data_IF_903740799077
#
_entry.id   IF_903740799077
#
_cell.length_a   1.000
_cell.length_b   1.000
_cell.length_c   1.000
_cell.angle_alpha   90.00
_cell.angle_beta   90.00
_cell.angle_gamma   90.00
#
_symmetry.space_group_name_H-M   'P 1'
#
loop_
_entity.id
_entity.type
_entity.pdbx_description
1 polymer ?
#
# COMPACT_ATOMS: atom_id res chain seq x y z
N UNK A 1 6.64 -10.22 -10.11
CA UNK A 1 6.35 -9.17 -9.00
C UNK A 1 4.96 -8.85 -8.66
N UNK A 2 4.48 -8.67 -7.97
CA UNK A 2 3.07 -7.78 -7.97
C UNK A 2 2.80 -6.38 -6.75
N UNK A 3 2.29 -5.68 -7.15
CA UNK A 3 1.18 -4.66 -6.14
C UNK A 3 0.63 -5.33 -4.71
N UNK A 4 0.98 -4.73 -3.79
CA UNK A 4 -0.11 -5.23 -2.79
C UNK A 4 -0.56 -3.94 -2.38
N UNK A 5 -1.59 -3.84 -2.03
CA UNK A 5 -2.67 -3.12 -1.09
C UNK A 5 -2.70 -2.73 -0.22
N UNK A 6 -2.11 -1.72 1.07
CA UNK A 6 -2.38 -2.09 2.74
C UNK A 6 -2.58 -0.63 2.99
N UNK A 7 -3.48 -0.70 4.57
CA UNK A 7 -4.28 0.45 5.37
C UNK A 7 -3.58 -0.15 6.57
N UNK A 8 -3.49 0.78 7.41
CA UNK A 8 -2.68 0.58 8.48
C UNK A 8 -3.78 0.98 9.90
N UNK A 9 -4.97 1.52 9.61
CA UNK A 9 -6.13 1.63 10.55
C UNK A 9 -6.19 0.76 11.11
N UNK A 10 -6.50 0.73 12.43
CA UNK A 10 -6.80 -0.52 13.29
C UNK A 10 -5.61 -1.44 13.62
N UNK A 11 -4.57 -1.21 12.64
CA UNK A 11 -3.07 -1.85 12.55
C UNK A 11 -2.15 -1.28 13.90
N UNK A 12 -1.25 -2.15 15.07
CA UNK A 12 0.13 -1.27 15.27
C UNK A 12 1.03 -1.56 14.29
N UNK A 13 2.25 -1.12 14.47
CA UNK A 13 3.48 -1.41 13.57
C UNK A 13 3.75 -2.42 13.80
N UNK A 14 3.50 -3.30 14.26
CA UNK A 14 4.03 -4.82 14.69
C UNK A 14 3.54 -5.57 13.72
N UNK A 15 2.21 -5.67 13.72
CA UNK A 15 0.64 -6.20 13.23
C UNK A 15 1.21 -6.30 10.99
N UNK A 16 1.48 -4.46 11.39
CA UNK A 16 1.46 -3.84 9.77
C UNK A 16 2.88 -4.70 9.23
N UNK A 17 3.84 -4.68 9.93
CA UNK A 17 5.17 -5.45 9.64
C UNK A 17 5.10 -6.80 8.98
N UNK A 18 3.69 -7.60 10.59
CA UNK A 18 3.33 -8.84 9.72
C UNK A 18 3.39 -9.05 8.52
N UNK A 19 1.93 -8.67 8.47
CA UNK A 19 1.11 -8.44 7.03
C UNK A 19 2.31 -8.29 5.80
N UNK A 20 2.75 -7.12 5.72
CA UNK A 20 3.97 -7.03 4.77
C UNK A 20 5.04 -8.11 4.65
N UNK A 21 5.05 -9.02 5.73
CA UNK A 21 5.90 -10.23 5.54
C UNK A 21 5.12 -11.16 4.98
N UNK A 22 4.13 -11.78 5.28
CA UNK A 22 3.02 -12.79 4.63
C UNK A 22 3.06 -12.28 3.15
N UNK A 23 2.93 -10.72 2.30
CA UNK A 23 3.12 -10.62 1.35
C UNK A 23 4.07 -10.99 0.51
N UNK A 24 5.28 -11.54 1.10
CA UNK A 24 6.70 -10.87 0.44
C UNK A 24 6.94 -10.01 0.46
N UNK A 25 6.68 -8.48 0.73
CA UNK A 25 6.60 -7.17 0.26
C UNK A 25 8.25 -6.99 0.46
N UNK A 26 8.81 -6.17 -0.66
CA UNK A 26 10.43 -6.04 -0.31
C UNK A 26 10.06 -4.10 -0.20
N UNK A 27 9.17 -3.64 -0.92
CA UNK A 27 9.24 -2.33 -0.96
C UNK A 27 7.51 -1.63 -0.16
N UNK A 28 7.53 -0.54 0.73
CA UNK A 28 6.70 0.51 0.77
C UNK A 28 6.47 1.19 0.17
N UNK A 29 5.08 1.48 -0.65
CA UNK A 29 5.27 3.34 -1.29
C UNK A 29 4.41 3.74 -1.02
N UNK A 30 4.65 4.66 0.05
CA UNK A 30 3.65 5.54 0.80
C UNK A 30 2.63 6.33 -0.36
N UNK A 31 1.32 6.27 -0.51
CA UNK A 31 0.84 6.87 -1.39
C UNK A 31 -0.26 8.38 -0.63
N UNK A 32 0.20 8.63 0.64
CA UNK A 32 -0.60 9.62 0.75
C UNK A 32 -0.30 10.77 0.62
N UNK A 33 -1.14 11.59 0.09
CA UNK A 33 -0.45 13.24 -0.09
C UNK A 33 0.41 13.82 0.59
N UNK A 34 -0.30 13.53 2.10
CA UNK A 34 0.39 14.29 3.28
C UNK A 34 0.65 13.21 4.17
N UNK A 35 1.91 12.22 4.41
CA UNK A 35 2.41 11.05 5.10
C UNK A 35 2.06 11.40 6.97
N UNK A 36 1.55 12.28 7.35
CA UNK A 36 1.31 13.00 8.48
C UNK A 36 0.04 11.52 9.55
N UNK A 37 0.65 11.04 10.63
CA UNK A 37 -0.35 10.61 11.20
C UNK A 37 0.25 10.65 13.05
N UNK A 38 -0.93 10.21 14.00
CA UNK A 38 -0.88 10.69 15.17
C UNK A 38 -0.90 9.04 15.79
N UNK A 39 -0.28 8.31 14.78
CA UNK A 39 -0.68 6.67 15.50
C UNK A 39 1.13 6.36 15.32
N UNK A 40 1.35 6.01 16.41
CA UNK A 40 2.92 5.62 16.60
C UNK A 40 3.38 5.05 15.46
N UNK A 41 4.88 5.30 14.71
CA UNK A 41 5.23 4.41 14.16
C UNK A 41 4.93 4.15 12.70
N UNK A 42 3.79 5.89 11.97
CA UNK A 42 2.87 5.52 11.04
C UNK A 42 3.43 7.20 10.75
N UNK A 43 4.24 8.45 11.44
CA UNK A 43 4.35 9.08 10.78
C UNK A 43 5.44 9.11 9.57
N UNK A 44 5.80 9.85 8.42
CA UNK A 44 6.72 9.73 7.81
C UNK A 44 8.21 8.94 7.84
N UNK A 45 9.39 9.99 8.25
CA UNK A 45 10.18 9.53 9.25
C UNK A 45 10.00 7.96 10.12
N UNK A 46 9.51 8.16 11.03
CA UNK A 46 9.28 7.47 11.90
C UNK A 46 8.63 6.03 11.36
N UNK A 47 7.90 5.77 9.96
CA UNK A 47 7.60 4.56 9.24
C UNK A 47 8.72 4.47 8.59
N UNK A 48 9.56 5.00 8.31
CA UNK A 48 10.90 4.71 7.19
C UNK A 48 11.89 4.26 7.67
N UNK A 49 12.02 4.78 8.81
CA UNK A 49 13.39 4.04 9.90
C UNK A 49 12.48 2.96 10.01
N UNK A 50 11.20 2.63 10.53
CA UNK A 50 11.11 1.03 11.05
C UNK A 50 11.38 0.38 9.80
N UNK A 51 10.90 0.40 8.59
CA UNK A 51 10.29 -0.22 7.69
C UNK A 51 11.61 -0.78 7.18
N UNK A 52 12.83 0.25 7.48
CA UNK A 52 14.39 0.19 6.48
C UNK A 52 15.42 -1.04 7.80
N UNK A 53 15.36 -1.02 9.09
CA UNK A 53 15.36 -1.38 10.14
C UNK A 53 15.43 -3.11 10.18
N UNK A 54 13.53 -3.15 9.41
CA UNK A 54 13.39 -4.52 8.87
C UNK A 54 13.59 -4.99 7.67
N UNK A 55 14.26 -4.35 7.02
CA UNK A 55 14.33 -4.87 5.73
C UNK A 55 13.54 -4.25 4.60
N UNK A 56 12.34 -3.13 4.76
CA UNK A 56 11.48 -2.89 3.92
C UNK A 56 12.06 -1.68 3.51
N UNK A 57 12.03 -1.47 2.10
CA UNK A 57 12.49 -0.51 1.41
C UNK A 57 11.41 1.04 1.51
N UNK A 58 11.41 1.99 1.76
CA UNK A 58 10.28 3.03 1.67
C UNK A 58 10.67 4.10 0.76
N UNK A 59 9.44 4.40 -0.27
CA UNK A 59 9.58 5.53 -1.29
C UNK A 59 7.80 6.06 -1.00
N UNK A 60 8.02 7.51 -1.03
CA UNK A 60 6.87 8.24 -1.26
C UNK A 60 6.70 8.85 -2.29
N UNK A 61 5.67 8.77 -2.68
CA UNK A 61 4.83 9.04 -4.16
C UNK A 61 3.50 9.91 -3.55
N UNK A 62 3.74 11.11 -3.10
CA UNK A 62 2.83 12.18 -2.72
C UNK A 62 1.66 12.45 -3.97
N UNK A 63 2.33 12.53 -5.50
CA UNK A 63 1.39 12.46 -6.58
C UNK A 63 0.21 11.63 -7.03
N UNK A 64 0.61 10.29 -6.21
CA UNK A 64 -0.74 9.24 -6.32
C UNK A 64 -1.65 9.61 -5.28
N UNK A 65 -1.48 10.47 -4.09
CA UNK A 65 -2.37 10.89 -3.52
C UNK A 65 -3.72 11.35 -3.40
N UNK A 66 -4.53 11.14 -3.17
CA UNK A 66 -5.93 12.19 -2.71
C UNK A 66 -5.27 13.27 -2.54
N UNK A 67 -5.78 14.13 -3.49
CA UNK A 67 -5.81 15.75 -3.47
C UNK A 67 -6.66 16.24 -2.43
N UNK A 68 -6.39 17.33 -1.62
CA UNK A 68 -7.31 17.97 -0.93
C UNK A 68 -8.41 18.61 -1.42
N UNK A 69 -8.75 19.05 -2.43
CA UNK A 69 -9.65 19.55 -2.64
C UNK A 69 -10.94 18.21 -2.91
N UNK A 70 -10.32 16.71 -3.82
CA UNK A 70 -11.54 15.67 -3.86
C UNK A 70 -11.58 15.11 -2.45
N UNK A 71 -10.96 15.40 -1.32
CA UNK A 71 -10.82 14.35 0.08
C UNK A 71 -11.71 15.32 0.73
N UNK A 72 -11.68 16.92 0.70
CA UNK A 72 -12.50 17.52 1.64
C UNK A 72 -13.36 17.76 0.95
N UNK A 73 -14.03 17.55 -0.13
CA UNK A 73 -14.96 17.44 -0.54
C UNK A 73 -15.77 15.84 -0.31
N UNK A 74 -15.21 14.79 -0.18
CA UNK A 74 -15.92 13.59 0.48
C UNK A 74 -16.36 13.75 1.42
N UNK A 75 -15.25 14.64 2.40
CA UNK A 75 -15.30 14.78 3.88
C UNK A 75 -16.93 15.30 4.14
N UNK A 76 -17.73 15.96 3.33
CA UNK A 76 -18.51 16.99 3.36
C UNK A 76 -19.84 16.17 2.86
N UNK A 77 -19.69 15.88 1.68
CA UNK A 77 -21.30 15.05 1.24
C UNK A 77 -20.79 13.38 1.13
N UNK A 78 -19.70 12.53 1.99
CA UNK A 78 -19.93 11.16 1.44
C UNK A 78 -20.17 10.63 0.18
N UNK A 79 -19.95 11.00 -0.54
CA UNK A 79 -20.36 10.74 -2.19
C UNK A 79 -18.96 9.94 -3.07
N UNK A 80 -19.27 8.40 -2.40
CA UNK A 80 -18.04 7.47 -3.04
C UNK A 80 -17.97 7.73 -4.65
N UNK A 81 -18.97 7.56 -4.91
CA UNK A 81 -19.07 7.34 -6.61
C UNK A 81 -18.62 9.29 -7.61
N UNK A 82 -18.55 10.04 -6.90
CA UNK A 82 -18.36 11.20 -7.18
C UNK A 82 -16.90 10.94 -6.78
N UNK A 83 -16.24 10.85 -5.69
CA UNK A 83 -14.54 10.77 -5.06
C UNK A 83 -14.28 9.81 -6.24
N UNK A 84 -14.80 8.74 -6.65
CA UNK A 84 -14.41 7.95 -7.54
C UNK A 84 -13.57 8.40 -9.26
N UNK A 85 -14.73 9.24 -9.36
CA UNK A 85 -14.78 9.83 -10.49
C UNK A 85 -13.72 10.79 -10.83
N UNK A 86 -13.84 11.68 -9.39
CA UNK A 86 -12.54 12.92 -9.58
C UNK A 86 -11.33 12.46 -9.80
N UNK A 87 -11.20 11.24 -8.53
CA UNK A 87 -9.89 10.56 -8.56
C UNK A 87 -9.31 9.93 -9.72
N UNK A 88 -9.99 9.65 -10.31
CA UNK A 88 -9.82 8.68 -11.34
C UNK A 88 -9.29 9.70 -12.37
N UNK A 89 -10.06 10.74 -12.43
CA UNK A 89 -9.38 12.10 -13.23
C UNK A 89 -8.49 12.80 -13.22
N UNK A 90 -8.09 12.95 -11.81
CA UNK A 90 -6.67 13.13 -10.87
C UNK A 90 -5.62 12.24 -11.80
N UNK A 91 -5.76 11.04 -11.81
CA UNK A 91 -5.00 9.87 -11.80
C UNK A 91 -4.80 9.69 -13.22
N UNK A 92 -5.53 10.13 -13.79
CA UNK A 92 -5.39 10.23 -15.75
C UNK A 92 -4.63 11.34 -15.99
N UNK A 93 -4.46 12.04 -15.27
CA UNK A 93 -3.17 13.03 -15.44
C UNK A 93 -1.85 12.81 -14.87
N UNK A 94 -1.56 11.30 -14.52
CA UNK A 94 -0.02 10.95 -13.67
C UNK A 94 0.60 9.56 -14.77
N UNK A 95 0.61 9.67 -16.00
CA UNK A 95 0.91 8.55 -16.61
C UNK A 95 2.54 8.05 -16.71
N UNK A 96 3.37 9.43 -16.05
CA UNK A 96 4.57 9.35 -16.01
C UNK A 96 4.73 8.90 -14.49
N UNK A 97 4.22 9.00 -13.36
CA UNK A 97 4.38 8.53 -12.19
C UNK A 97 3.71 7.10 -12.31
N UNK A 98 2.96 6.76 -13.00
CA UNK A 98 2.02 5.72 -12.44
C UNK A 98 3.05 4.17 -13.56
N UNK A 99 3.98 5.17 -14.44
CA UNK A 99 4.97 4.45 -15.45
C UNK A 99 6.28 3.98 -14.11
N UNK A 100 6.77 4.95 -13.40
CA UNK A 100 7.86 5.29 -12.64
C UNK A 100 7.41 4.08 -11.04
N UNK A 101 5.80 4.19 -11.21
CA UNK A 101 5.55 2.78 -9.96
C UNK A 101 5.49 1.54 -10.57
N UNK A 102 4.90 1.50 -12.01
CA UNK A 102 5.25 0.01 -12.43
C UNK A 102 6.70 -0.83 -12.86
N UNK A 103 7.68 0.69 -12.59
CA UNK A 103 9.03 -0.09 -12.89
C UNK A 103 9.62 -0.41 -11.68
N UNK A 104 9.13 -0.30 -10.33
CA UNK A 104 9.16 -0.34 -9.38
C UNK A 104 8.86 -1.93 -8.67
N UNK A 105 7.72 -1.95 -9.27
CA UNK A 105 6.96 -3.01 -9.38
C UNK A 105 6.73 -4.30 -10.21
N UNK A 106 8.03 -4.07 -11.16
CA UNK A 106 8.45 -4.90 -11.91
C UNK A 106 9.55 -5.90 -11.01
N UNK A 107 10.48 -5.05 -10.62
CA UNK A 107 11.32 -5.92 -10.09
C UNK A 107 11.40 -5.71 -8.61
N UNK A 108 10.35 -5.09 -7.75
CA UNK A 108 10.29 -5.50 -6.66
C UNK A 108 8.76 -6.28 -5.85
N UNK A 109 8.19 -6.96 -5.18
CA UNK A 109 7.23 -6.90 -4.33
C UNK A 109 6.65 -5.50 -3.58
N UNK A 110 6.02 -4.56 -4.43
CA UNK A 110 5.63 -3.29 -3.71
C UNK A 110 4.10 -3.39 -2.94
N UNK A 111 4.10 -2.74 -1.54
CA UNK A 111 2.54 -2.06 -1.33
C UNK A 111 2.44 -0.77 -1.14
N UNK A 112 1.40 -0.73 -1.36
CA UNK A 112 1.16 0.73 -1.98
C UNK A 112 0.30 1.12 -0.54
N UNK A 113 0.68 1.70 0.33
CA UNK A 113 0.31 2.35 2.14
C UNK A 113 -0.95 3.31 1.70
N UNK A 114 -1.64 3.05 2.00
CA UNK A 114 -3.20 4.28 2.92
C UNK A 114 -3.25 3.75 4.23
N UNK A 115 -4.11 5.11 4.71
CA UNK A 115 -4.82 4.93 6.38
C UNK A 115 -5.94 3.74 6.21
N UNK A 116 -7.15 4.02 5.47
CA UNK A 116 -8.08 3.13 5.72
C UNK A 116 -8.00 1.81 5.31
N UNK A 117 -8.62 0.99 6.31
CA UNK A 117 -8.26 -0.66 6.45
C UNK A 117 -9.04 -0.84 4.99
N UNK A 118 -9.96 -0.70 4.82
CA UNK A 118 -11.26 -1.05 3.68
C UNK A 118 -10.54 -0.62 2.57
N UNK A 119 -10.25 -1.50 1.67
CA UNK A 119 -9.43 -1.08 0.52
C UNK A 119 -10.49 -0.73 -0.67
N UNK A 120 -11.61 -1.07 -0.49
CA UNK A 120 -12.70 -1.06 -1.57
C UNK A 120 -13.39 0.38 -1.28
N UNK A 121 -13.03 0.81 -0.48
CA UNK A 121 -13.28 2.15 0.11
C UNK A 121 -11.84 3.67 0.15
N UNK A 122 -10.93 3.27 -0.62
CA UNK A 122 -9.65 4.29 -0.46
C UNK A 122 -9.22 4.57 -2.16
N UNK A 123 -8.41 5.51 -1.97
CA UNK A 123 -7.62 5.59 -3.14
C UNK A 123 -7.20 5.05 -3.92
N UNK A 124 -5.64 4.24 -3.10
CA UNK A 124 -4.93 3.44 -3.05
C UNK A 124 -5.42 2.10 -4.52
N UNK A 125 -6.85 1.34 -3.71
CA UNK A 125 -7.06 0.69 -5.31
C UNK A 125 -6.89 0.76 -6.70
N UNK A 126 -7.25 2.21 -6.87
CA UNK A 126 -8.02 2.85 -7.74
C UNK A 126 -6.15 3.07 -8.51
N UNK A 127 -5.14 3.35 -7.66
CA UNK A 127 -3.89 3.69 -8.18
C UNK A 127 -3.15 2.22 -8.49
N UNK A 128 -3.37 1.35 -7.82
CA UNK A 128 -3.10 -0.30 -8.33
C UNK A 128 -3.76 -0.56 -9.50
N UNK A 129 -5.20 -0.46 -9.60
CA UNK A 129 -5.78 -0.54 -10.65
C UNK A 129 -5.63 -0.19 -12.12
N UNK A 130 -4.70 1.13 -11.94
CA UNK A 130 -3.89 1.96 -12.80
C UNK A 130 -3.14 1.16 -13.31
N UNK A 131 -2.25 0.78 -12.27
CA UNK A 131 -0.85 -0.03 -12.86
C UNK A 131 -1.54 -1.31 -13.58
N UNK A 132 -1.84 -1.85 -13.11
CA UNK A 132 -2.30 -3.18 -13.47
C UNK A 132 -3.20 -2.94 -15.14
N UNK A 133 -4.49 -2.13 -15.17
CA UNK A 133 -4.95 -1.79 -16.20
C UNK A 133 -3.62 -1.41 -17.87
N UNK A 134 -2.42 -0.62 -16.98
CA UNK A 134 -1.91 -0.28 -18.09
C UNK A 134 -0.65 -0.89 -18.09
N UNK A 135 -0.27 -2.12 -17.35
CA UNK A 135 1.41 -2.41 -17.53
C UNK A 135 1.09 -4.11 -16.85
N UNK A 136 -0.43 -4.55 -16.55
CA UNK A 136 -0.54 -6.03 -16.36
C UNK A 136 0.03 -6.54 -15.26
N UNK A 137 0.60 -5.81 -14.37
CA UNK A 137 1.19 -6.18 -13.45
C UNK A 137 0.19 -6.48 -11.99
N UNK A 138 0.13 -7.80 -11.70
CA UNK A 138 -0.72 -8.40 -10.37
C UNK A 138 -0.95 -7.64 -9.00
N UNK A 139 -2.38 -7.75 -8.97
CA UNK A 139 -2.87 -6.89 -7.91
C UNK A 139 -3.47 -7.67 -6.32
N UNK A 140 -2.90 -7.65 -5.20
CA UNK A 140 -3.31 -8.40 -4.18
C UNK A 140 -3.68 -7.41 -2.96
N UNK A 141 -4.75 -8.02 -1.94
CA UNK A 141 -4.88 -6.96 -1.21
C UNK A 141 -4.33 -7.53 0.19
N UNK A 142 -3.60 -7.00 1.61
CA UNK A 142 -3.07 -7.15 2.47
C UNK A 142 -3.98 -6.49 3.40
N UNK A 143 -4.72 -7.91 4.49
CA UNK A 143 -6.23 -7.34 5.61
C UNK A 143 -5.53 -7.85 6.86
N UNK A 144 -6.19 -7.46 7.33
CA UNK A 144 -6.21 -8.43 8.90
C UNK A 144 -6.86 -9.79 9.07
N UNK A 145 -6.28 -10.97 9.08
CA UNK A 145 -6.78 -12.07 8.86
C UNK A 145 -6.40 -12.81 7.98
N UNK A 146 -5.61 -12.34 6.66
CA UNK A 146 -5.33 -13.17 6.11
C UNK A 146 -3.46 -14.13 6.50
N UNK A 147 -3.42 -13.90 7.17
CA UNK A 147 -2.17 -14.66 7.91
C UNK A 147 -2.43 -16.60 7.61
N UNK A 148 -2.27 -16.86 6.71
CA UNK A 148 -2.45 -18.48 7.01
C UNK A 148 -0.80 -18.17 7.58
N UNK A 149 -0.16 -19.00 8.79
CA UNK A 149 0.54 -19.42 9.36
C UNK A 149 1.66 -20.21 8.86
N UNK A 150 2.31 -19.95 7.92
CA UNK A 150 3.36 -20.89 7.11
C UNK A 150 3.84 -21.81 8.31
N UNK A 151 3.48 -23.00 8.13
CA UNK A 151 3.70 -23.78 9.21
C UNK A 151 4.80 -24.55 8.85
N UNK A 152 6.24 -24.04 9.15
CA UNK A 152 7.24 -24.61 9.25
C UNK A 152 7.72 -25.50 9.83
N UNK A 153 7.15 -26.90 8.74
CA UNK A 153 7.44 -28.16 8.76
C UNK A 153 8.78 -28.65 8.25
N UNK A 154 10.14 -28.13 8.97
CA UNK A 154 10.93 -28.98 8.34
C UNK A 154 12.21 -29.39 9.30
N UNK A 155 12.19 -30.58 9.79
CA UNK A 155 13.47 -30.86 10.74
C UNK A 155 14.38 -31.91 10.20
N UNK A 156 15.22 -32.01 9.61
CA UNK A 156 15.99 -33.20 9.50
C UNK A 156 16.23 -34.91 9.67
N UNK A 157 15.94 -35.71 9.33
CA UNK A 157 15.97 -36.70 9.70
C UNK A 157 17.52 -37.40 10.56
N UNK A 158 17.79 -37.78 11.41
CA UNK A 158 19.39 -38.27 11.65
C UNK A 158 19.23 -39.30 11.84
N UNK A 159 20.05 -39.97 11.16
CA UNK A 159 20.91 -42.00 11.07
C UNK A 159 20.86 -42.52 12.78
N UNK A 160 20.29 -43.51 12.24
CA UNK A 160 20.55 -44.72 13.40
C UNK A 160 20.38 -46.10 12.50
#
# INVERSE_FOLDING_TARGET
MSIFTIGYEGLNIDNFLALLRSGCVEMVVDIRELPLSRKRGFSKNGLRDMLNANGFAYRHMSELGCPKPIRDQYRQDGDWQRYKKDFKRYLSLKNDVIADLSEMAGSSNCALLCFEANYRMCHRSMVADAVHLAYGIEVAHLQAGTVKTATTANRPEALA
#
